data_IF_753242545119
#
_entry.id   IF_753242545119
#
_cell.length_a   1.000
_cell.length_b   1.000
_cell.length_c   1.000
_cell.angle_alpha   90.00
_cell.angle_beta   90.00
_cell.angle_gamma   90.00
#
_symmetry.space_group_name_H-M   'P 1'
#
loop_
_entity.id
_entity.type
_entity.pdbx_description
1 polymer ?
#
# COMPACT_ATOMS: atom_id res chain seq x y z
N UNK A 1 5.54 -21.65 -10.56
CA UNK A 1 4.83 -20.33 -10.32
C UNK A 1 5.48 -19.43 -9.82
N UNK A 2 5.59 -18.19 -10.93
CA UNK A 2 6.33 -16.82 -10.50
C UNK A 2 5.64 -16.48 -9.61
N UNK A 3 6.28 -16.33 -8.88
CA UNK A 3 6.02 -15.28 -6.96
C UNK A 3 5.97 -13.90 -7.48
N UNK A 4 4.96 -13.39 -7.76
CA UNK A 4 4.40 -11.88 -8.14
C UNK A 4 4.65 -11.27 -7.19
N UNK A 5 5.66 -10.05 -7.15
CA UNK A 5 6.38 -9.24 -6.31
C UNK A 5 5.09 -8.03 -5.69
N UNK A 6 4.74 -7.82 -4.72
CA UNK A 6 3.99 -7.37 -4.05
C UNK A 6 4.45 -5.72 -4.40
N UNK A 7 4.40 -4.85 -4.94
CA UNK A 7 4.74 -3.38 -4.98
C UNK A 7 3.53 -2.59 -4.40
N UNK A 8 4.23 -1.95 -3.42
CA UNK A 8 3.28 -0.90 -2.56
C UNK A 8 4.45 0.31 -2.13
N UNK A 9 3.60 1.92 -1.71
CA UNK A 9 3.99 2.76 -1.47
C UNK A 9 3.43 3.03 0.06
N UNK A 10 4.59 3.25 0.71
CA UNK A 10 4.14 4.18 1.76
C UNK A 10 3.24 5.46 1.92
N UNK A 11 2.02 5.60 2.71
CA UNK A 11 0.67 6.29 2.52
C UNK A 11 0.30 6.80 4.16
N UNK A 12 -0.65 8.03 4.31
CA UNK A 12 -0.90 7.88 5.48
C UNK A 12 -2.40 8.34 5.22
N UNK A 13 -2.85 8.09 6.67
CA UNK A 13 -4.83 8.06 6.84
C UNK A 13 -5.30 9.16 6.19
N UNK A 14 -4.65 10.46 6.19
CA UNK A 14 -4.59 11.79 5.66
C UNK A 14 -4.68 11.81 3.99
N UNK A 15 -3.54 10.94 3.16
CA UNK A 15 -3.30 10.71 1.88
C UNK A 15 -5.00 9.80 1.32
N UNK A 16 -5.08 8.78 2.36
CA UNK A 16 -6.25 7.81 2.17
C UNK A 16 -7.63 8.18 2.38
N UNK A 17 -7.72 8.66 3.60
CA UNK A 17 -8.81 9.84 3.46
C UNK A 17 -9.23 10.80 2.19
N UNK A 18 -8.18 11.26 1.94
CA UNK A 18 -8.33 12.32 0.43
C UNK A 18 -8.81 11.67 -0.73
N UNK A 19 -8.14 10.63 -0.92
CA UNK A 19 -8.43 9.84 -2.02
C UNK A 19 -9.51 9.34 -1.78
N UNK A 20 -10.29 8.34 -1.24
CA UNK A 20 -10.89 7.73 -1.00
C UNK A 20 -12.53 8.48 -0.05
N UNK A 21 -12.60 9.23 0.13
CA UNK A 21 -13.63 9.96 0.62
C UNK A 21 -14.26 9.13 1.88
N UNK A 22 -13.13 8.98 3.02
CA UNK A 22 -13.50 8.14 4.16
C UNK A 22 -12.24 8.12 4.69
N UNK A 23 -12.25 8.00 6.52
CA UNK A 23 -11.05 8.23 6.96
C UNK A 23 -10.87 6.95 7.60
N UNK A 24 -9.73 5.81 7.19
CA UNK A 24 -9.79 5.00 7.70
C UNK A 24 -8.83 5.15 9.13
N UNK A 25 -9.34 4.86 10.10
CA UNK A 25 -8.72 4.60 11.47
C UNK A 25 -7.95 3.69 12.01
N UNK A 26 -6.71 3.42 10.78
CA UNK A 26 -5.93 2.70 10.94
C UNK A 26 -4.49 3.35 11.54
N UNK A 27 -4.21 2.40 12.36
CA UNK A 27 -2.35 2.76 13.20
C UNK A 27 -1.32 2.27 12.61
N UNK A 28 -0.26 2.85 12.82
CA UNK A 28 1.18 2.57 12.22
C UNK A 28 1.31 2.85 10.82
N UNK A 29 2.62 2.33 10.24
CA UNK A 29 3.11 2.51 9.01
C UNK A 29 2.37 1.73 8.39
N UNK A 30 1.58 2.88 7.22
CA UNK A 30 0.57 2.25 6.52
C UNK A 30 1.32 2.39 4.90
N UNK A 31 0.95 1.10 4.04
CA UNK A 31 1.46 0.83 2.73
C UNK A 31 0.16 0.85 1.80
N UNK A 32 0.24 1.47 0.36
CA UNK A 32 -0.67 0.81 -0.30
C UNK A 32 -0.70 0.17 -1.73
N UNK A 33 -0.90 -0.28 -1.93
CA UNK A 33 -0.59 -1.19 -3.25
C UNK A 33 -0.35 -0.27 -4.38
N UNK A 34 0.29 -0.43 -5.52
CA UNK A 34 0.78 0.43 -6.28
C UNK A 34 1.35 -1.10 -7.52
N UNK A 35 1.90 -0.49 -9.09
CA UNK A 35 1.88 -0.69 -9.59
C UNK A 35 3.63 -0.95 -9.76
N UNK A 36 4.81 -1.44 -10.69
CA UNK A 36 6.12 -1.28 -10.77
C UNK A 36 5.90 0.04 -11.17
N UNK A 37 5.45 0.66 -11.36
CA UNK A 37 5.94 2.26 -11.76
C UNK A 37 5.55 3.18 -10.49
N UNK A 38 4.61 2.78 -9.60
CA UNK A 38 4.33 3.51 -8.23
C UNK A 38 2.96 4.10 -8.24
N UNK A 39 2.21 3.61 -9.77
CA UNK A 39 1.41 4.52 -9.59
C UNK A 39 0.23 3.80 -8.60
N UNK A 40 -0.70 4.20 -8.33
CA UNK A 40 -2.02 3.53 -7.21
C UNK A 40 -3.28 3.38 -8.02
N UNK A 41 -3.72 2.07 -8.14
CA UNK A 41 -5.24 2.56 -8.75
C UNK A 41 -6.00 2.55 -7.55
N UNK A 42 -5.95 3.95 -7.03
CA UNK A 42 -7.55 4.02 -5.96
C UNK A 42 -9.43 3.18 -6.19
N UNK A 43 -9.05 2.92 -7.26
CA UNK A 43 -10.64 2.31 -7.19
C UNK A 43 -10.11 0.86 -6.93
N UNK A 44 -8.75 0.05 -6.98
CA UNK A 44 -8.75 -0.92 -6.39
C UNK A 44 -7.51 -1.72 -5.75
N UNK A 45 -6.79 -0.42 -4.92
CA UNK A 45 -5.93 -0.40 -4.10
C UNK A 45 -6.71 -1.02 -2.76
N UNK A 46 -5.67 -1.82 -2.51
CA UNK A 46 -5.39 -2.35 -0.78
C UNK A 46 -4.30 -1.60 -0.22
N UNK A 47 -4.75 -1.46 0.73
CA UNK A 47 -3.88 -0.44 2.08
C UNK A 47 -3.14 -2.23 2.94
N UNK A 48 -1.96 -1.61 3.60
CA UNK A 48 -1.36 -2.54 4.43
C UNK A 48 -0.63 -2.02 5.32
N UNK A 49 -0.71 -2.96 6.35
CA UNK A 49 0.42 -2.61 7.22
C UNK A 49 1.77 -2.72 7.39
N UNK A 50 2.39 -2.46 8.37
CA UNK A 50 4.02 -3.08 7.79
C UNK A 50 3.99 -4.63 8.71
N UNK A 51 2.98 -4.59 9.28
CA UNK A 51 2.93 -6.41 9.69
C UNK A 51 2.80 -7.30 8.89
N UNK A 52 1.81 -6.53 8.12
CA UNK A 52 1.30 -7.76 7.04
C UNK A 52 2.48 -8.13 5.63
N UNK A 53 3.46 -7.15 5.58
CA UNK A 53 4.57 -6.84 4.79
C UNK A 53 5.46 -7.65 5.10
N UNK A 54 5.75 -7.80 6.24
CA UNK A 54 6.37 -8.54 7.06
C UNK A 54 6.82 -10.18 6.46
N UNK A 55 5.56 -10.41 6.70
CA UNK A 55 4.65 -11.93 6.28
C UNK A 55 4.76 -12.09 4.82
N UNK A 56 5.04 -11.27 4.07
CA UNK A 56 5.13 -11.53 2.70
C UNK A 56 7.01 -11.51 2.35
N UNK A 57 7.43 -12.69 1.61
CA UNK A 57 8.57 -13.23 1.08
C UNK A 57 9.20 -11.80 0.34
N UNK A 58 7.96 -11.09 -1.19
CA UNK A 58 8.29 -10.55 -1.88
C UNK A 58 7.56 -8.88 -1.77
N UNK A 59 8.54 -7.88 -1.17
CA UNK A 59 7.89 -7.15 -1.21
C UNK A 59 8.81 -5.68 -1.97
N UNK A 60 7.98 -5.08 -2.61
CA UNK A 60 8.99 -3.92 -3.27
C UNK A 60 7.96 -2.61 -2.60
N UNK A 61 9.23 -1.89 -1.98
CA UNK A 61 8.46 -0.77 -1.31
C UNK A 61 8.95 0.69 -2.06
N UNK A 62 8.53 0.98 -3.19
CA UNK A 62 8.36 2.10 -3.85
C UNK A 62 8.64 3.63 -3.08
N UNK A 63 9.18 4.32 -3.06
CA UNK A 63 9.81 5.30 -2.17
C UNK A 63 10.06 6.39 -3.45
N UNK A 64 9.21 7.84 -2.86
CA UNK A 64 9.34 8.50 -3.47
C UNK A 64 10.38 9.40 -3.32
#
# INVERSE_FOLDING_TARGET
MAKKTLNVKPTTNSELSGKWGFNPSLRGKLFIRCNSNGIVNWEKASVYNADELIDREKVNIIRN
#
